data_IF_001076380482
#
_entry.id   IF_001076380482
#
_cell.length_a   1.000
_cell.length_b   1.000
_cell.length_c   1.000
_cell.angle_alpha   90.00
_cell.angle_beta   90.00
_cell.angle_gamma   90.00
#
_symmetry.space_group_name_H-M   'P 1'
#
loop_
_entity.id
_entity.type
_entity.pdbx_description
1 polymer ?
#
# COMPACT_ATOMS: atom_id res chain seq x y z
N UNK A 1 0.57 3.78 -6.20
CA UNK A 1 -0.02 5.09 -6.92
C UNK A 1 0.59 5.02 -8.29
N UNK A 2 0.95 3.87 -8.70
CA UNK A 2 0.91 3.82 -10.69
C UNK A 2 -0.64 3.26 -10.82
N UNK A 3 -1.24 2.60 -10.01
CA UNK A 3 -2.78 2.57 -10.27
C UNK A 3 -3.81 3.70 -10.35
N UNK A 4 -3.23 3.73 -9.40
CA UNK A 4 -4.36 5.71 -9.14
C UNK A 4 -3.80 6.76 -10.19
N UNK A 5 -2.85 6.68 -10.80
CA UNK A 5 -2.11 7.45 -12.00
C UNK A 5 -2.99 6.88 -13.13
N UNK A 6 -3.20 5.87 -13.29
CA UNK A 6 -3.96 5.50 -14.89
C UNK A 6 -5.43 5.32 -14.70
N UNK A 7 -5.88 5.79 -13.75
CA UNK A 7 -7.11 6.00 -13.46
C UNK A 7 -7.53 7.61 -13.44
N UNK A 8 -6.67 8.25 -13.14
CA UNK A 8 -6.69 9.47 -13.05
C UNK A 8 -6.14 10.14 -14.49
N UNK A 9 -5.37 9.55 -15.01
CA UNK A 9 -4.37 10.55 -16.29
C UNK A 9 -4.25 9.08 -17.22
N UNK A 10 -5.74 9.00 -17.81
CA UNK A 10 -5.68 7.85 -18.52
C UNK A 10 -4.99 8.33 -20.18
N UNK A 11 -4.15 7.59 -20.90
CA UNK A 11 -4.33 7.49 -21.99
C UNK A 11 -5.15 8.50 -22.80
N UNK A 12 -5.00 10.06 -23.44
CA UNK A 12 -5.83 10.58 -24.02
C UNK A 12 -5.26 11.71 -24.70
N UNK A 13 -5.77 12.60 -25.05
CA UNK A 13 -5.31 13.58 -26.46
C UNK A 13 -4.03 14.73 -25.63
N UNK A 14 -4.96 15.10 -24.60
CA UNK A 14 -3.85 16.27 -24.17
C UNK A 14 -2.44 15.62 -22.90
N UNK A 15 -2.38 14.06 -22.93
CA UNK A 15 -1.20 13.56 -22.19
C UNK A 15 -0.47 12.84 -23.38
N UNK A 16 -0.27 13.20 -24.78
CA UNK A 16 0.22 12.71 -25.99
C UNK A 16 -0.14 11.29 -25.88
N UNK A 17 -1.18 10.74 -25.91
CA UNK A 17 -2.04 9.51 -25.56
C UNK A 17 -0.78 8.35 -25.05
N UNK A 18 -0.03 8.49 -24.25
CA UNK A 18 1.34 7.60 -23.36
C UNK A 18 0.33 7.84 -21.55
N UNK A 19 -0.18 6.52 -21.81
CA UNK A 19 -0.36 5.82 -20.40
C UNK A 19 0.99 6.24 -19.44
N UNK A 20 0.21 6.80 -17.60
CA UNK A 20 1.52 6.84 -17.28
C UNK A 20 2.20 5.66 -16.78
N UNK A 21 3.62 5.55 -16.96
CA UNK A 21 5.03 4.97 -16.59
C UNK A 21 5.05 4.77 -15.39
N UNK A 22 5.78 3.68 -14.79
CA UNK A 22 6.79 3.93 -13.42
C UNK A 22 7.63 3.43 -13.90
N UNK A 23 9.03 3.10 -12.99
CA UNK A 23 10.26 2.39 -13.11
C UNK A 23 10.94 2.41 -11.69
N UNK A 24 11.86 1.92 -11.26
CA UNK A 24 13.18 2.11 -10.30
C UNK A 24 14.01 2.58 -10.74
N UNK A 25 14.77 3.39 -10.05
CA UNK A 25 16.19 3.46 -10.00
C UNK A 25 16.70 2.77 -8.51
N UNK A 26 17.68 2.05 -9.09
CA UNK A 26 19.06 1.51 -7.75
C UNK A 26 19.99 2.45 -7.44
N UNK A 27 20.27 2.91 -6.09
CA UNK A 27 21.08 3.45 -5.66
C UNK A 27 21.96 2.75 -4.21
N UNK A 28 22.57 1.97 -4.30
CA UNK A 28 23.56 0.98 -3.27
C UNK A 28 22.11 -0.18 -2.90
N UNK A 29 21.80 0.14 -2.33
CA UNK A 29 20.87 -1.18 -1.31
C UNK A 29 19.33 -0.97 -1.29
N UNK A 30 19.14 0.82 -1.75
CA UNK A 30 17.99 1.36 -1.88
C UNK A 30 17.38 1.46 -3.70
N UNK A 31 16.06 1.51 -3.44
CA UNK A 31 15.43 1.17 -4.58
C UNK A 31 14.43 2.77 -4.94
N UNK A 32 14.21 3.75 -5.54
CA UNK A 32 13.29 4.87 -5.89
C UNK A 32 12.34 4.72 -6.85
N UNK A 33 11.26 4.81 -6.85
CA UNK A 33 10.26 4.35 -7.75
C UNK A 33 9.95 6.19 -8.16
N UNK A 34 10.01 5.91 -9.27
CA UNK A 34 9.39 7.14 -10.16
C UNK A 34 8.47 6.56 -10.77
N UNK A 35 7.40 7.78 -11.30
CA UNK A 35 6.22 7.70 -12.15
C UNK A 35 6.72 8.87 -13.39
N UNK A 36 6.37 8.70 -14.93
CA UNK A 36 6.37 9.53 -15.81
C UNK A 36 4.83 10.06 -15.50
N UNK A 37 4.43 11.51 -15.63
CA UNK A 37 3.95 12.50 -15.30
C UNK A 37 3.89 13.21 -16.67
N UNK A 38 2.51 14.16 -16.78
CA UNK A 38 2.90 15.22 -17.79
C UNK A 38 2.99 16.56 -17.41
N UNK A 39 3.67 17.55 -18.03
CA UNK A 39 4.38 18.58 -17.79
C UNK A 39 2.98 19.47 -17.96
N UNK A 40 2.58 20.40 -17.07
CA UNK A 40 1.19 20.97 -16.60
C UNK A 40 0.96 21.84 -15.43
N UNK A 41 0.64 23.22 -15.21
CA UNK A 41 0.32 23.86 -14.10
C UNK A 41 -0.46 23.19 -13.15
N UNK A 42 -1.12 21.80 -13.33
CA UNK A 42 -1.40 21.13 -12.06
C UNK A 42 -0.41 19.81 -11.97
N UNK A 43 0.75 19.63 -10.88
CA UNK A 43 1.62 18.90 -10.68
C UNK A 43 0.86 17.49 -10.30
N UNK A 44 0.73 16.28 -10.77
CA UNK A 44 -0.42 15.31 -11.28
C UNK A 44 -0.38 14.28 -10.01
N UNK A 45 0.72 14.66 -9.44
CA UNK A 45 0.87 13.65 -7.90
C UNK A 45 0.27 14.60 -6.78
N UNK A 46 0.34 15.67 -7.09
CA UNK A 46 -0.53 16.95 -6.08
C UNK A 46 -2.01 15.90 -5.83
N UNK A 47 -2.67 16.28 -7.32
CA UNK A 47 -3.84 16.08 -8.19
C UNK A 47 -4.45 14.69 -6.97
N UNK A 48 -3.44 13.73 -7.36
CA UNK A 48 -3.40 12.40 -6.83
C UNK A 48 -3.84 12.30 -5.23
N UNK A 49 -3.24 13.22 -4.65
CA UNK A 49 -3.12 12.81 -3.30
C UNK A 49 -3.93 13.67 -3.01
N UNK A 50 -4.30 14.71 -3.19
CA UNK A 50 -5.49 15.69 -2.87
C UNK A 50 -6.95 14.40 -3.25
N UNK A 51 -6.83 14.02 -4.44
CA UNK A 51 -8.01 12.87 -4.44
C UNK A 51 -8.46 11.82 -3.69
N UNK A 52 -7.19 11.46 -2.67
CA UNK A 52 -7.18 10.51 -1.49
C UNK A 52 -7.65 11.38 -0.30
N UNK A 53 -7.24 12.44 -0.29
CA UNK A 53 -6.86 13.27 0.69
C UNK A 53 -8.50 14.20 1.03
N UNK A 54 -9.15 14.63 0.09
CA UNK A 54 -10.40 15.69 0.30
C UNK A 54 -11.67 15.24 0.26
N UNK A 55 -12.24 14.00 -0.96
CA UNK A 55 -13.56 13.62 -1.11
C UNK A 55 -14.03 13.52 0.21
N UNK A 56 -15.52 14.18 0.64
CA UNK A 56 -16.07 13.50 2.09
C UNK A 56 -16.04 12.32 2.02
N UNK A 57 -16.28 11.22 1.14
CA UNK A 57 -16.60 9.70 1.22
C UNK A 57 -15.06 9.24 0.14
N UNK A 58 -14.18 8.72 0.70
CA UNK A 58 -13.28 7.79 -0.06
C UNK A 58 -13.84 6.08 -0.60
N UNK A 59 -14.24 6.01 0.75
CA UNK A 59 -14.55 4.40 0.70
C UNK A 59 -15.81 4.21 1.25
N UNK A 60 -16.41 3.00 0.26
CA UNK A 60 -17.46 2.15 0.38
C UNK A 60 -17.41 1.02 0.54
N UNK A 61 -18.54 0.07 1.36
CA UNK A 61 -18.45 -1.09 0.85
C UNK A 61 -18.94 -1.74 -0.27
N UNK A 62 -18.09 -2.61 -0.93
CA UNK A 62 -18.68 -2.93 -2.46
C UNK A 62 -20.51 -3.70 -2.79
N UNK A 63 -20.94 -3.28 -2.98
CA UNK A 63 -22.52 -3.86 -3.45
C UNK A 63 -22.41 -5.28 -3.15
N UNK A 64 -21.73 -5.71 -4.05
CA UNK A 64 -21.86 -7.66 -4.82
C UNK A 64 -21.07 -8.99 -3.27
N UNK A 65 -20.99 -7.86 -2.18
CA UNK A 65 -20.31 -8.93 -1.10
C UNK A 65 -21.55 -9.61 -0.35
N UNK A 66 -20.64 -11.01 0.20
CA UNK A 66 -22.11 -11.90 1.13
C UNK A 66 -22.20 -11.16 1.93
N UNK A 67 -23.55 -11.11 2.41
CA UNK A 67 -24.24 -10.39 3.62
C UNK A 67 -23.31 -10.94 5.04
N UNK A 68 -23.37 -11.79 4.97
CA UNK A 68 -23.00 -12.49 6.13
C UNK A 68 -21.20 -12.31 6.66
N UNK A 69 -20.52 -11.73 5.19
CA UNK A 69 -19.34 -11.69 5.51
C UNK A 69 -18.52 -11.14 6.68
N UNK A 70 -17.46 -11.65 7.44
CA UNK A 70 -17.81 -11.31 8.87
C UNK A 70 -16.84 -9.65 8.19
N UNK A 71 -17.39 -8.36 8.75
CA UNK A 71 -16.85 -7.27 8.81
C UNK A 71 -14.94 -7.02 8.55
N UNK A 72 -14.51 -7.47 9.16
CA UNK A 72 -12.90 -7.72 8.19
C UNK A 72 -12.10 -8.12 7.05
N UNK A 73 -13.30 -8.39 6.21
CA UNK A 73 -13.40 -9.19 5.41
C UNK A 73 -14.18 -8.61 4.16
N UNK A 74 -15.02 -7.63 4.27
CA UNK A 74 -15.80 -6.79 3.43
C UNK A 74 -15.06 -6.11 2.22
N UNK A 75 -14.96 -6.69 0.86
CA UNK A 75 -14.89 -5.70 0.03
C UNK A 75 -14.88 -3.80 0.46
N UNK A 76 -14.14 -3.41 -0.17
CA UNK A 76 -14.25 -2.09 -0.32
C UNK A 76 -13.87 -1.16 -1.63
N UNK A 77 -14.88 -0.02 -2.13
CA UNK A 77 -14.37 0.53 -3.19
C UNK A 77 -14.00 1.91 -3.38
N UNK A 78 -12.35 2.51 -3.60
CA UNK A 78 -11.87 3.83 -3.18
C UNK A 78 -12.55 4.24 -4.38
N UNK A 79 -13.54 5.43 -4.07
CA UNK A 79 -14.13 6.76 -4.60
C UNK A 79 -12.85 7.91 -4.51
N UNK A 80 -12.91 8.52 -5.50
CA UNK A 80 -13.18 8.75 -6.57
C UNK A 80 -12.54 7.80 -8.24
N UNK A 81 -11.67 7.08 -7.71
CA UNK A 81 -11.44 6.19 -8.83
C UNK A 81 -11.92 4.98 -8.91
N UNK A 82 -13.27 4.71 -8.19
CA UNK A 82 -13.92 2.98 -8.59
C UNK A 82 -12.90 2.01 -8.65
N UNK A 83 -11.92 2.07 -7.71
CA UNK A 83 -11.07 0.90 -7.28
C UNK A 83 -11.53 -0.13 -6.65
N UNK A 84 -11.67 -0.94 -6.38
CA UNK A 84 -12.13 -2.05 -5.83
C UNK A 84 -11.26 -2.20 -4.82
N UNK A 85 -11.07 -2.42 -3.97
CA UNK A 85 -9.82 -3.67 -2.68
C UNK A 85 -10.44 -4.70 -2.28
N UNK A 86 -10.30 -6.25 -2.13
CA UNK A 86 -10.13 -6.90 -1.71
C UNK A 86 -9.39 -8.23 -1.96
N UNK A 87 -8.29 -7.95 -1.95
CA UNK A 87 -6.92 -8.77 -1.79
C UNK A 87 -6.99 -9.71 -1.13
N UNK A 88 -7.25 -8.77 0.23
CA UNK A 88 -7.46 -10.26 1.26
C UNK A 88 -7.82 -10.84 1.21
N UNK A 89 -8.47 -11.23 0.37
CA UNK A 89 -9.90 -12.60 -0.06
C UNK A 89 -8.98 -13.61 -0.48
N UNK A 90 -8.04 -13.05 -1.02
CA UNK A 90 -7.34 -14.68 -2.13
C UNK A 90 -6.17 -14.87 -1.19
N UNK A 91 -5.68 -15.85 -0.85
CA UNK A 91 -5.23 -16.89 -0.34
C UNK A 91 -3.84 -17.40 -1.57
N UNK A 92 -2.29 -17.76 -1.19
CA UNK A 92 -1.44 -18.34 -1.61
C UNK A 92 -1.95 -19.45 -1.86
N UNK A 93 -2.31 -19.91 -0.70
CA UNK A 93 -2.19 -21.41 -0.81
C UNK A 93 -3.41 -22.09 -0.46
N UNK A 94 -4.58 -21.19 -0.64
CA UNK A 94 -5.84 -21.74 -0.56
C UNK A 94 -7.07 -22.09 0.34
N UNK A 95 -5.96 -20.91 1.11
CA UNK A 95 -7.02 -20.82 2.83
C UNK A 95 -8.06 -19.57 2.12
N UNK A 96 -9.09 -19.51 3.41
CA UNK A 96 -9.93 -18.43 3.81
C UNK A 96 -9.64 -16.97 3.50
N UNK A 97 -8.40 -16.66 3.76
CA UNK A 97 -7.79 -15.33 3.45
C UNK A 97 -6.34 -15.18 3.12
N UNK A 98 -5.96 -13.74 2.78
CA UNK A 98 -4.94 -14.04 2.05
C UNK A 98 -4.04 -13.70 3.53
N UNK A 99 -2.27 -14.61 3.48
CA UNK A 99 -1.57 -14.61 4.34
C UNK A 99 -0.96 -12.93 4.56
N UNK A 100 -1.04 -12.23 3.70
CA UNK A 100 -1.15 -10.86 3.47
C UNK A 100 -2.21 -9.67 4.10
N UNK A 101 -3.05 -10.29 5.15
CA UNK A 101 -4.16 -9.95 5.75
C UNK A 101 -3.34 -10.09 7.22
N UNK A 102 -3.29 -8.57 7.97
CA UNK A 102 -2.84 -8.82 9.25
C UNK A 102 -3.19 -8.36 10.26
N UNK A 103 -4.69 -7.98 9.73
CA UNK A 103 -5.69 -6.99 10.75
C UNK A 103 -7.11 -8.20 11.07
N UNK A 104 -7.62 -7.97 11.95
CA UNK A 104 -8.97 -8.96 12.56
C UNK A 104 -9.87 -8.05 13.17
N UNK A 105 -10.77 -8.85 14.01
CA UNK A 105 -11.70 -8.47 15.06
C UNK A 105 -12.69 -7.05 14.52
N UNK A 106 -12.20 -6.22 15.73
CA UNK A 106 -12.83 -4.58 15.07
C UNK A 106 -12.50 -4.03 13.88
N UNK A 107 -11.17 -3.92 13.64
CA UNK A 107 -10.90 -3.64 12.20
C UNK A 107 -11.30 -3.71 11.49
N UNK A 108 -11.94 -3.00 10.68
CA UNK A 108 -12.45 -3.18 9.25
C UNK A 108 -11.78 -2.35 8.06
N UNK A 109 -11.55 -3.09 6.82
CA UNK A 109 -11.10 -1.85 5.53
C UNK A 109 -11.17 -0.57 5.26
N UNK A 110 -12.97 -0.53 5.84
CA UNK A 110 -13.12 0.70 5.63
C UNK A 110 -12.57 1.64 6.63
N UNK A 111 -13.37 1.13 8.16
CA UNK A 111 -12.69 1.88 9.33
C UNK A 111 -11.30 2.53 9.15
N UNK A 112 -10.15 1.10 8.61
CA UNK A 112 -8.61 1.57 8.60
C UNK A 112 -9.00 2.60 7.62
N UNK A 113 -9.45 2.61 6.65
CA UNK A 113 -8.66 3.61 5.21
C UNK A 113 -8.97 5.04 5.76
N UNK A 114 -10.73 5.11 6.63
CA UNK A 114 -11.23 6.23 7.17
C UNK A 114 -10.45 7.13 8.51
N UNK A 115 -9.48 6.50 9.17
CA UNK A 115 -8.91 6.48 10.22
C UNK A 115 -7.63 7.29 9.81
N UNK A 116 -6.98 5.79 8.32
CA UNK A 116 -5.81 6.68 8.16
C UNK A 116 -6.06 7.83 7.32
N UNK A 117 -6.62 7.88 6.52
CA UNK A 117 -7.09 8.93 5.68
C UNK A 117 -7.47 10.24 6.55
N UNK A 118 -8.12 10.14 7.75
CA UNK A 118 -8.11 11.47 8.85
C UNK A 118 -7.18 11.70 9.25
N UNK A 119 -6.07 11.03 9.32
CA UNK A 119 -5.02 11.29 9.90
C UNK A 119 -4.09 12.08 8.85
N UNK A 120 -4.11 11.80 7.86
CA UNK A 120 -3.67 11.81 6.09
C UNK A 120 -3.64 13.35 6.44
N UNK A 121 -4.96 14.14 6.12
CA UNK A 121 -6.10 15.08 6.52
C UNK A 121 -4.78 16.00 7.44
N UNK A 122 -4.96 15.72 8.67
CA UNK A 122 -4.67 16.09 9.94
C UNK A 122 -2.99 16.99 9.39
N UNK A 123 -2.33 15.69 8.77
CA UNK A 123 -0.90 16.15 8.38
C UNK A 123 -1.10 16.84 7.07
N UNK A 124 -1.24 16.97 6.41
CA UNK A 124 -1.78 18.11 5.14
C UNK A 124 -2.11 19.31 5.72
N UNK A 125 -2.93 19.28 6.58
CA UNK A 125 -3.02 20.67 6.93
C UNK A 125 -2.33 21.36 7.91
N UNK A 126 -1.39 21.14 8.37
CA UNK A 126 -0.30 21.54 9.21
C UNK A 126 0.85 21.83 8.10
N UNK A 127 0.75 20.77 7.17
CA UNK A 127 2.32 20.94 6.10
C UNK A 127 1.38 20.84 4.70
N UNK A 128 0.90 21.73 4.52
CA UNK A 128 0.44 21.31 3.01
C UNK A 128 1.82 21.04 2.30
N UNK A 129 2.34 21.60 1.92
CA UNK A 129 4.00 21.15 1.24
C UNK A 129 4.06 19.46 0.85
N UNK A 130 3.68 18.58 2.03
CA UNK A 130 3.93 17.39 1.83
C UNK A 130 3.19 16.42 1.19
N UNK A 131 2.15 17.66 0.07
CA UNK A 131 1.68 16.37 -0.22
C UNK A 131 2.53 16.43 -2.03
N UNK A 132 3.81 17.21 -2.05
CA UNK A 132 4.11 17.31 -3.36
C UNK A 132 5.97 16.50 -2.68
N UNK A 133 6.04 16.47 -1.62
CA UNK A 133 7.41 16.19 -1.38
C UNK A 133 7.83 14.61 -0.88
N UNK A 134 9.33 14.33 -1.12
CA UNK A 134 9.62 13.13 -1.02
C UNK A 134 9.75 12.79 0.62
N UNK A 135 9.07 13.60 1.41
CA UNK A 135 8.82 13.01 2.53
C UNK A 135 7.17 12.64 2.93
N UNK A 136 6.50 12.38 2.17
CA UNK A 136 5.12 11.87 2.08
C UNK A 136 4.94 10.62 2.58
N UNK A 137 5.95 9.74 2.36
CA UNK A 137 6.00 7.86 3.19
C UNK A 137 6.66 8.40 4.89
N UNK A 138 7.21 9.28 4.80
CA UNK A 138 8.05 9.52 6.00
C UNK A 138 7.35 10.52 7.21
N UNK A 139 6.22 11.50 6.67
CA UNK A 139 4.79 11.92 7.65
C UNK A 139 4.12 10.87 8.31
N UNK A 140 4.37 10.92 9.66
CA UNK A 140 3.13 10.02 10.83
C UNK A 140 2.49 10.66 11.69
N UNK A 141 1.46 9.92 11.87
CA UNK A 141 0.58 10.33 12.65
C UNK A 141 -0.22 9.43 13.55
N UNK A 142 -0.45 9.83 15.07
CA UNK A 142 -1.43 8.81 15.89
C UNK A 142 -2.39 8.06 15.31
N UNK A 143 -2.39 6.71 15.44
CA UNK A 143 -3.34 6.19 14.32
C UNK A 143 -3.89 5.24 15.62
N UNK A 144 -5.45 4.19 15.23
CA UNK A 144 -5.83 3.51 16.23
C UNK A 144 -6.42 2.55 15.66
N UNK A 145 -5.90 2.32 14.20
CA UNK A 145 -6.72 1.17 13.21
C UNK A 145 -5.87 1.39 11.64
N UNK A 146 -5.12 0.34 11.45
CA UNK A 146 -4.38 0.41 9.85
C UNK A 146 -4.32 -0.93 9.10
N UNK A 147 -3.79 -0.93 8.57
CA UNK A 147 -3.61 -2.25 7.66
C UNK A 147 -2.19 -3.14 8.14
N UNK A 148 -1.41 -2.17 8.53
CA UNK A 148 0.05 -3.06 9.38
C UNK A 148 0.91 -3.06 8.23
N UNK A 149 0.73 -1.91 6.37
CA UNK A 149 2.34 -2.44 5.75
C UNK A 149 2.97 -0.87 6.33
N UNK A 150 2.91 0.25 7.34
CA UNK A 150 4.07 0.80 7.40
C UNK A 150 5.29 0.08 8.97
N UNK A 151 6.36 -0.66 8.55
CA UNK A 151 7.02 -1.27 9.58
C UNK A 151 7.62 -0.39 10.07
N UNK A 152 7.69 0.79 10.45
CA UNK A 152 8.33 1.77 11.07
C UNK A 152 7.41 2.10 12.76
N UNK A 153 6.11 1.62 12.46
CA UNK A 153 4.88 1.38 12.88
C UNK A 153 4.72 -0.08 13.66
N UNK A 154 5.37 -1.04 13.19
CA UNK A 154 5.44 -2.06 14.14
C UNK A 154 6.61 -2.39 15.62
N UNK A 155 5.50 -1.89 16.28
CA UNK A 155 6.54 -1.93 17.19
C UNK A 155 6.56 -3.67 17.55
N UNK A 156 8.01 -3.45 18.24
CA UNK A 156 8.69 -4.73 18.79
C UNK A 156 7.96 -5.26 19.49
N UNK A 157 6.70 -6.29 19.64
CA UNK A 157 6.62 -6.37 21.18
C UNK A 157 7.28 -6.90 22.25
N UNK A 158 8.27 -7.39 21.72
CA UNK A 158 9.41 -7.85 22.85
C UNK A 158 10.04 -7.05 23.47
N UNK A 159 10.11 -5.82 22.90
CA UNK A 159 10.80 -4.60 23.48
C UNK A 159 9.53 -3.58 24.74
N UNK A 160 8.37 -4.20 24.62
CA UNK A 160 7.08 -3.06 25.60
C UNK A 160 6.89 -4.25 26.57
N UNK A 161 6.09 -5.33 25.93
CA UNK A 161 5.73 -6.75 27.21
C UNK A 161 4.10 -6.50 27.48
N UNK A 162 3.91 -4.84 27.00
CA UNK A 162 2.35 -4.98 26.51
C UNK A 162 1.80 -4.31 25.57
N UNK A 163 0.29 -4.17 25.14
CA UNK A 163 -0.49 -3.91 24.20
C UNK A 163 -0.83 -2.34 23.91
N UNK A 164 -0.32 -1.61 23.32
CA UNK A 164 -0.34 -0.53 22.87
C UNK A 164 -2.66 -0.47 22.70
N UNK A 165 -2.68 -1.62 22.19
CA UNK A 165 -4.54 -1.34 21.67
C UNK A 165 -4.82 -1.17 22.84
N UNK A 166 -4.79 -2.25 23.87
CA UNK A 166 -5.50 -2.79 25.21
C UNK A 166 -5.56 -1.64 25.93
N UNK A 167 -4.12 -0.10 26.27
CA UNK A 167 -3.78 0.73 26.54
C UNK A 167 -4.38 1.65 26.08
N UNK A 168 -5.47 2.05 24.75
CA UNK A 168 -5.32 3.19 23.89
C UNK A 168 -4.34 4.29 23.66
N UNK A 169 -3.44 3.64 23.73
CA UNK A 169 -1.85 4.20 23.18
C UNK A 169 -2.32 4.38 21.55
N UNK A 170 -1.82 5.33 20.53
CA UNK A 170 -2.11 5.67 19.38
C UNK A 170 -0.48 5.67 18.99
N UNK A 171 -0.90 4.49 17.58
CA UNK A 171 0.97 3.93 17.12
C UNK A 171 0.92 4.98 15.99
N UNK A 172 2.26 5.55 16.01
CA UNK A 172 2.37 6.35 15.00
C UNK A 172 2.70 5.85 13.63
N UNK A 173 1.79 6.16 12.55
CA UNK A 173 2.40 5.12 11.36
C UNK A 173 2.09 6.42 10.26
N UNK A 174 2.35 5.79 9.03
CA UNK A 174 2.31 6.80 7.86
C UNK A 174 0.96 6.27 7.16
N UNK A 175 0.25 7.61 7.06
CA UNK A 175 -0.92 7.26 6.19
C UNK A 175 -0.67 6.77 4.75
N UNK A 176 0.36 7.58 4.30
CA UNK A 176 0.46 7.30 2.83
C UNK A 176 1.15 6.07 2.93
N UNK A 177 1.60 5.45 3.52
CA UNK A 177 2.13 4.27 3.28
C UNK A 177 1.25 3.20 3.14
N UNK A 178 0.65 2.83 4.39
CA UNK A 178 -0.94 2.03 4.43
C UNK A 178 -1.25 2.15 3.56
N UNK A 179 -2.05 3.43 2.72
CA UNK A 179 -3.16 3.59 2.02
C UNK A 179 -2.59 3.14 0.51
N UNK A 180 -1.24 3.31 0.33
CA UNK A 180 -1.00 3.07 -1.20
C UNK A 180 -0.36 1.61 -1.06
N UNK A 181 0.44 0.93 -0.40
CA UNK A 181 0.97 -0.23 0.14
C UNK A 181 -0.88 -0.86 -0.07
N UNK A 182 -1.65 -0.89 0.66
CA UNK A 182 -3.10 -1.41 0.61
C UNK A 182 -3.48 -1.18 -1.36
N UNK A 183 -3.80 -0.35 -1.70
CA UNK A 183 -3.75 0.05 -3.45
C UNK A 183 -3.34 -0.47 -4.55
N UNK A 184 -1.91 -0.72 -3.88
CA UNK A 184 -0.64 -0.94 -4.67
C UNK A 184 -0.70 -2.93 -4.53
N UNK A 185 -0.97 -3.83 -3.32
CA UNK A 185 -1.59 -5.16 -3.05
C UNK A 185 -2.45 -5.85 -3.92
N UNK A 186 -3.85 -4.99 -4.69
CA UNK A 186 -4.72 -5.23 -4.92
C UNK A 186 -4.01 -5.87 -6.58
N UNK A 187 -3.33 -5.20 -7.27
CA UNK A 187 -2.42 -5.03 -8.42
C UNK A 187 -1.34 -6.17 -8.58
N UNK A 188 -0.14 -5.83 -7.30
CA UNK A 188 0.91 -5.99 -7.42
C UNK A 188 0.81 -6.84 -6.47
N UNK A 189 1.20 -8.31 -6.55
CA UNK A 189 0.93 -8.89 -5.22
C UNK A 189 2.50 -9.48 -5.68
N UNK A 190 2.79 -9.55 -4.47
CA UNK A 190 4.62 -10.15 -4.10
C UNK A 190 4.48 -11.68 -4.18
N UNK A 191 5.46 -12.53 -4.47
CA UNK A 191 5.85 -13.69 -4.44
C UNK A 191 6.46 -14.60 -3.46
N UNK A 192 5.28 -15.32 -2.66
CA UNK A 192 5.38 -16.25 -1.62
C UNK A 192 6.84 -17.15 -1.91
N UNK A 193 7.74 -17.05 -0.98
CA UNK A 193 9.21 -17.36 -0.61
C UNK A 193 8.80 -18.71 -0.47
N UNK A 194 9.34 -19.94 -1.09
CA UNK A 194 9.27 -21.14 -0.19
C UNK A 194 9.73 -21.82 0.96
N UNK A 195 10.87 -21.19 1.37
CA UNK A 195 11.61 -21.77 2.26
C UNK A 195 11.00 -20.76 3.83
N UNK A 196 10.30 -19.63 3.38
CA UNK A 196 10.14 -18.90 4.64
C UNK A 196 8.78 -18.79 4.92
N UNK A 197 8.11 -19.25 6.07
CA UNK A 197 6.71 -19.19 6.72
C UNK A 197 6.31 -17.58 6.01
N UNK A 198 5.29 -17.07 5.89
CA UNK A 198 4.66 -15.73 5.51
C UNK A 198 6.18 -14.83 5.17
N UNK A 199 7.09 -15.51 4.12
CA UNK A 199 7.97 -14.37 3.76
C UNK A 199 7.16 -14.38 2.38
N UNK A 200 7.23 -12.86 2.05
CA UNK A 200 7.19 -12.62 0.07
C UNK A 200 8.15 -11.92 -0.21
N UNK A 201 8.60 -11.75 -1.28
CA UNK A 201 9.88 -11.08 -2.44
C UNK A 201 8.95 -10.72 -3.69
N UNK A 202 9.16 -9.46 -4.05
CA UNK A 202 9.20 -8.26 -4.59
C UNK A 202 10.87 -7.88 -5.79
N UNK A 203 10.39 -7.68 -6.88
CA UNK A 203 11.30 -7.24 -8.08
C UNK A 203 11.00 -5.52 -8.47
N UNK A 204 12.10 -4.90 -7.66
CA UNK A 204 12.26 -3.58 -8.77
C UNK A 204 12.33 -4.17 -9.80
N UNK A 205 12.22 -3.33 -10.78
CA UNK A 205 12.20 -3.29 -12.49
C UNK A 205 12.53 -1.94 -12.71
N UNK A 206 13.74 -2.20 -13.77
CA UNK A 206 14.24 -0.82 -14.23
C UNK A 206 13.78 -0.02 -15.42
N UNK A 207 12.38 -0.80 -16.21
CA UNK A 207 12.06 0.19 -17.39
C UNK A 207 10.69 1.22 -17.19
N UNK A 208 10.68 1.83 -17.84
CA UNK A 208 9.12 2.31 -17.83
C UNK A 208 8.04 1.46 -18.30
N UNK A 209 7.11 1.29 -17.17
CA UNK A 209 6.58 0.19 -17.43
C UNK A 209 5.00 1.15 -16.94
N UNK A 210 3.87 0.35 -18.06
CA UNK A 210 2.28 0.27 -17.73
C UNK A 210 1.93 -0.38 -16.50
N UNK A 211 0.61 -0.01 -15.94
CA UNK A 211 0.09 -0.20 -15.01
C UNK A 211 -0.19 -2.15 -15.14
N UNK A 212 -0.66 -2.13 -16.41
CA UNK A 212 -0.95 -3.47 -17.16
C UNK A 212 0.10 -4.66 -17.04
N UNK A 213 1.21 -4.18 -16.85
CA UNK A 213 2.64 -5.12 -17.18
C UNK A 213 3.31 -5.33 -15.36
N UNK A 214 3.02 -3.97 -14.56
CA UNK A 214 3.60 -4.03 -13.78
C UNK A 214 3.35 -5.05 -12.59
N UNK A 215 2.46 -5.99 -12.36
CA UNK A 215 1.91 -7.10 -11.73
C UNK A 215 3.68 -8.47 -12.05
N UNK A 216 3.48 -8.50 -13.74
CA UNK A 216 4.66 -9.53 -14.28
C UNK A 216 5.67 -8.69 -13.30
N UNK A 217 6.65 -7.86 -13.76
CA UNK A 217 7.60 -7.02 -13.11
C UNK A 217 8.03 -7.43 -11.26
N UNK A 218 6.74 -6.82 -10.97
CA UNK A 218 6.69 -7.70 -9.21
C UNK A 218 7.46 -8.64 -9.37
N UNK A 219 6.39 -9.62 -9.63
CA UNK A 219 6.79 -11.23 -9.79
C UNK A 219 8.53 -11.47 -10.69
N UNK A 220 9.13 -10.26 -10.91
CA UNK A 220 10.46 -10.83 -11.56
C UNK A 220 10.11 -11.19 -12.87
N UNK A 221 9.36 -10.82 -13.68
CA UNK A 221 9.59 -11.35 -14.86
C UNK A 221 9.91 -9.94 -15.64
N UNK A 222 10.82 -10.28 -16.74
CA UNK A 222 11.58 -8.87 -17.38
C UNK A 222 12.62 -8.24 -16.40
N UNK A 223 13.57 -7.21 -16.80
CA UNK A 223 14.62 -6.71 -16.11
C UNK A 223 14.19 -6.06 -15.06
N UNK A 224 15.02 -6.66 -14.30
CA UNK A 224 14.95 -6.10 -12.85
C UNK A 224 16.37 -5.05 -12.47
N UNK A 225 16.08 -4.25 -11.08
CA UNK A 225 17.16 -3.69 -10.94
C UNK A 225 17.47 -4.30 -9.58
N UNK A 226 16.87 -4.69 -8.38
CA UNK A 226 17.10 -5.30 -7.32
C UNK A 226 15.71 -6.48 -7.16
N UNK A 227 16.09 -6.79 -6.23
CA UNK A 227 14.99 -8.30 -5.73
C UNK A 227 15.19 -7.87 -3.85
N UNK A 228 14.07 -7.98 -3.62
CA UNK A 228 13.40 -7.67 -2.26
C UNK A 228 12.75 -8.54 -1.58
N UNK A 229 12.92 -8.77 -0.23
CA UNK A 229 12.02 -10.03 0.63
C UNK A 229 11.54 -9.33 1.92
N UNK A 230 10.80 -9.80 2.18
CA UNK A 230 10.17 -9.14 3.66
C UNK A 230 9.36 -10.22 4.42
N UNK A 231 9.33 -10.47 5.65
CA UNK A 231 8.30 -11.22 6.62
C UNK A 231 6.91 -10.69 6.53
N UNK A 232 6.05 -10.88 7.11
CA UNK A 232 4.71 -10.75 7.64
C UNK A 232 4.82 -11.12 8.83
N UNK A 233 5.16 -10.40 9.80
CA UNK A 233 5.80 -10.48 11.10
C UNK A 233 3.90 -10.62 12.23
N UNK A 234 3.84 -11.70 12.89
CA UNK A 234 2.55 -11.71 13.62
C UNK A 234 2.72 -11.57 14.84
N UNK A 235 2.16 -10.68 15.39
CA UNK A 235 2.09 -10.98 17.29
C UNK A 235 1.13 -11.94 17.68
N UNK A 236 0.08 -11.99 17.41
CA UNK A 236 -0.76 -13.46 17.33
C UNK A 236 -1.26 -14.06 16.21
N UNK A 237 -1.92 -15.01 16.20
CA UNK A 237 -3.33 -15.38 15.19
C UNK A 237 -3.75 -14.73 14.48
N UNK A 238 -4.33 -13.80 14.90
CA UNK A 238 -4.83 -12.54 14.19
C UNK A 238 -4.37 -11.52 13.58
N UNK A 239 -3.35 -10.94 14.57
CA UNK A 239 -2.86 -9.57 14.04
C UNK A 239 -1.07 -9.53 13.61
N UNK A 240 -0.69 -8.95 13.05
CA UNK A 240 0.43 -8.86 12.62
C UNK A 240 0.74 -7.32 11.91
N UNK A 241 1.96 -7.23 10.90
CA UNK A 241 2.46 -6.14 10.26
C UNK A 241 3.61 -6.89 9.54
N UNK A 242 3.92 -6.23 8.51
CA UNK A 242 4.78 -6.15 7.46
C UNK A 242 6.19 -5.51 8.05
N UNK A 243 7.21 -6.78 8.15
CA UNK A 243 8.35 -6.05 8.77
C UNK A 243 9.40 -5.37 7.22
N UNK A 244 10.58 -5.23 7.84
CA UNK A 244 11.23 -4.25 6.86
C UNK A 244 11.78 -5.23 5.65
N UNK A 245 11.73 -5.14 4.27
CA UNK A 245 12.11 -5.21 2.93
C UNK A 245 13.85 -5.25 3.29
N UNK A 246 14.14 -6.61 3.20
CA UNK A 246 15.76 -6.53 2.86
C UNK A 246 16.27 -7.50 1.34
N UNK A 247 17.66 -6.81 0.60
CA UNK A 247 17.84 -7.25 -0.50
C UNK A 247 17.66 -8.58 -0.03
N UNK A 248 17.36 -8.89 -1.46
CA UNK A 248 17.83 -10.60 -1.87
C UNK A 248 19.22 -10.64 -2.43
N UNK A 249 19.74 -11.93 -1.70
CA UNK A 249 21.51 -11.80 -2.27
C UNK A 249 21.15 -12.38 -3.76
N UNK A 250 21.84 -11.37 -4.61
CA UNK A 250 21.92 -11.76 -5.83
C UNK A 250 22.60 -13.25 -5.89
N UNK A 251 21.60 -14.53 -6.40
CA UNK A 251 22.49 -15.47 -6.73
C UNK A 251 23.63 -15.13 -7.89
N UNK A 252 24.76 -14.92 -8.13
CA UNK A 252 25.96 -14.82 -9.11
C UNK A 252 25.89 -16.26 -9.88
#
# INVERSE_FOLDING_TARGET
MLELASRLWPACRDNGWRSPEGWFERDGSRASFHIVTSSGDDAPLVTLIRRLVEPDELVVLAEDHEAQAQADRKPVVIRPFDLRLDWWLYSYQGADKSELKVWAGQQTPERNVNGLRAAWREIVARAPERIAGVDLFSAQWPTTGRFGFDPSASWDAQNVGFSPDEQGIPVLTSPATEILAAIGLQRCRPVRVAAGRRWFSYRAWADPLDVTVAPAAVAGVGRCVAGYAFPVEMRNAQYGSFGRAKPLEERR
#
